data_IF_684963644720
#
_entry.id   IF_684963644720
#
_cell.length_a   1.000
_cell.length_b   1.000
_cell.length_c   1.000
_cell.angle_alpha   90.00
_cell.angle_beta   90.00
_cell.angle_gamma   90.00
#
_symmetry.space_group_name_H-M   'P 1'
#
loop_
_entity.id
_entity.type
_entity.pdbx_description
1 polymer ?
#
# COMPACT_ATOMS: atom_id res chain seq x y z
N UNK A 1 -11.36 -14.76 -20.11
CA UNK A 1 -10.39 -14.15 -20.22
C UNK A 1 -10.47 -13.03 -19.80
N UNK A 2 -10.56 -12.48 -17.97
CA UNK A 2 -11.26 -11.44 -17.58
C UNK A 2 -9.97 -10.22 -17.74
N UNK A 3 -10.35 -9.06 -18.27
CA UNK A 3 -10.17 -7.71 -18.33
C UNK A 3 -10.65 -7.24 -17.41
N UNK A 4 -9.65 -6.98 -16.49
CA UNK A 4 -10.05 -6.03 -14.63
C UNK A 4 -9.25 -4.90 -14.84
N UNK A 5 -9.13 -4.01 -15.57
CA UNK A 5 -8.43 -2.60 -15.37
C UNK A 5 -8.85 -1.71 -14.52
N UNK A 6 -8.72 -1.77 -13.38
CA UNK A 6 -9.47 -1.02 -12.65
C UNK A 6 -8.88 -0.85 -11.04
N UNK A 7 -8.20 -1.41 -10.18
CA UNK A 7 -7.32 -1.23 -8.87
C UNK A 7 -6.83 -2.33 -8.67
N UNK A 8 -5.57 -2.56 -8.69
CA UNK A 8 -4.47 -3.91 -8.27
C UNK A 8 -3.22 -3.71 -7.66
N UNK A 9 -3.61 -2.92 -6.60
CA UNK A 9 -2.28 -2.70 -6.20
C UNK A 9 -1.01 -4.37 -6.37
N UNK A 10 -0.06 -4.24 -6.71
CA UNK A 10 0.61 -4.94 -6.69
C UNK A 10 1.69 -5.20 -5.33
N UNK A 11 2.37 -6.36 -4.92
CA UNK A 11 3.78 -6.13 -3.97
C UNK A 11 5.01 -5.34 -4.79
N UNK A 12 4.89 -4.93 -5.60
CA UNK A 12 6.07 -4.72 -7.02
C UNK A 12 6.22 -3.53 -6.82
N UNK A 13 4.97 -2.92 -6.41
CA UNK A 13 5.17 -1.43 -6.70
C UNK A 13 5.74 -0.60 -5.50
N UNK A 14 6.07 0.78 -5.98
CA UNK A 14 6.54 1.20 -4.80
C UNK A 14 6.16 2.03 -3.68
N UNK A 15 6.12 2.01 -2.57
CA UNK A 15 5.57 2.97 -1.79
C UNK A 15 4.91 3.84 -1.90
N UNK A 16 6.00 5.29 -3.10
CA UNK A 16 5.74 6.14 -3.21
C UNK A 16 5.01 5.96 -4.52
N UNK A 17 5.13 4.98 -5.22
CA UNK A 17 3.83 4.89 -6.42
C UNK A 17 2.59 4.89 -6.11
N UNK A 18 2.65 4.03 -5.31
CA UNK A 18 1.44 3.22 -4.39
C UNK A 18 0.39 4.98 -3.75
N UNK A 19 1.26 5.57 -2.90
CA UNK A 19 0.95 6.80 -2.09
C UNK A 19 0.30 8.11 -2.93
N UNK A 20 1.04 7.93 -4.29
CA UNK A 20 0.72 9.07 -4.95
C UNK A 20 0.04 8.83 -5.78
N UNK A 21 -0.58 7.31 -6.09
CA UNK A 21 -1.52 7.10 -6.69
C UNK A 21 -2.75 7.13 -5.98
N UNK A 22 -2.82 6.92 -4.89
CA UNK A 22 -3.70 6.26 -3.62
C UNK A 22 -3.43 7.37 -2.80
N UNK A 23 -3.87 8.37 -2.55
CA UNK A 23 -3.59 9.20 -1.16
C UNK A 23 -4.29 8.69 -0.34
N UNK A 24 -5.36 7.34 -0.06
CA UNK A 24 -5.83 7.25 0.95
C UNK A 24 -4.83 6.00 1.49
N UNK A 25 -4.22 5.25 1.04
CA UNK A 25 -3.10 4.57 1.29
C UNK A 25 -2.71 4.65 2.44
N UNK A 26 -1.71 6.06 2.21
CA UNK A 26 -0.76 7.13 3.55
C UNK A 26 -1.64 6.44 4.61
N UNK A 27 -2.95 6.19 4.64
CA UNK A 27 -3.27 6.21 6.20
C UNK A 27 -3.11 4.62 6.97
N UNK A 28 -3.24 3.84 5.64
CA UNK A 28 -3.10 2.14 5.76
C UNK A 28 -1.43 2.49 6.23
N UNK A 29 -0.65 2.77 5.68
CA UNK A 29 1.24 2.92 5.97
C UNK A 29 1.45 3.49 7.02
N UNK A 30 0.58 4.36 7.65
CA UNK A 30 0.85 5.25 8.87
C UNK A 30 0.64 4.37 9.90
N UNK A 31 -0.77 3.37 9.62
CA UNK A 31 -1.14 2.72 10.84
C UNK A 31 0.14 1.24 11.13
N UNK A 32 0.41 1.16 9.81
CA UNK A 32 1.72 -0.30 9.95
C UNK A 32 2.87 0.58 9.96
N UNK A 33 3.22 1.97 9.99
CA UNK A 33 4.24 2.71 10.95
C UNK A 33 4.51 2.44 12.39
N UNK A 34 3.24 2.28 13.36
CA UNK A 34 3.18 2.18 14.16
C UNK A 34 3.28 0.94 14.68
N UNK A 35 2.83 -0.51 13.90
CA UNK A 35 3.00 -1.68 13.89
C UNK A 35 4.64 -1.97 14.15
N UNK A 36 5.49 -1.52 12.86
CA UNK A 36 6.71 -1.52 12.83
C UNK A 36 7.82 -0.99 13.68
N UNK A 37 7.18 0.09 14.68
CA UNK A 37 8.01 0.63 15.26
C UNK A 37 8.93 1.95 14.97
N UNK A 38 8.63 1.73 13.87
CA UNK A 38 10.06 2.91 12.55
C UNK A 38 8.99 3.02 10.90
N UNK A 39 9.69 4.05 10.58
CA UNK A 39 8.86 5.11 9.74
C UNK A 39 9.07 4.17 8.37
N UNK A 40 8.23 3.41 8.07
CA UNK A 40 8.49 2.86 6.88
C UNK A 40 8.17 3.54 5.35
N UNK A 41 7.33 5.13 6.05
CA UNK A 41 7.54 5.87 4.60
C UNK A 41 8.76 6.70 4.84
N UNK A 42 9.76 6.69 6.07
CA UNK A 42 10.92 7.29 5.59
C UNK A 42 11.97 6.07 5.44
N UNK A 43 12.11 5.21 5.45
CA UNK A 43 12.77 4.30 5.07
C UNK A 43 12.80 3.13 3.78
N UNK A 44 11.55 2.91 3.62
CA UNK A 44 11.50 2.19 2.23
C UNK A 44 10.45 2.95 1.66
N UNK A 45 10.75 4.29 1.35
CA UNK A 45 9.80 5.69 0.63
C UNK A 45 9.83 4.93 -1.18
N UNK A 46 10.68 4.28 -1.20
CA UNK A 46 11.47 4.13 -3.06
C UNK A 46 11.65 2.37 -2.94
N UNK A 47 11.20 1.58 -1.90
CA UNK A 47 11.12 -0.14 -1.77
C UNK A 47 10.25 -0.35 -2.10
N UNK A 48 9.66 -1.41 -2.79
CA UNK A 48 8.57 -1.99 -2.79
C UNK A 48 7.83 -2.69 -1.72
N UNK A 49 6.41 -3.14 -1.80
CA UNK A 49 5.99 -3.46 -0.31
C UNK A 49 6.61 -5.02 -0.05
N UNK A 50 7.37 -5.60 -1.13
CA UNK A 50 7.48 -6.83 -0.75
C UNK A 50 8.64 -6.58 0.33
N UNK A 51 9.56 -5.74 -0.33
CA UNK A 51 10.92 -5.32 0.14
C UNK A 51 10.87 -4.88 1.78
N UNK A 52 9.81 -4.25 1.73
CA UNK A 52 9.33 -3.32 3.03
C UNK A 52 9.17 -4.61 4.13
N UNK A 53 7.85 -5.50 3.92
CA UNK A 53 7.38 -6.82 4.48
C UNK A 53 8.68 -7.67 4.40
N UNK A 54 9.43 -8.20 4.05
CA UNK A 54 10.50 -8.97 4.05
C UNK A 54 11.79 -8.02 5.05
N UNK A 55 11.63 -6.60 5.08
CA UNK A 55 12.92 -6.20 5.95
C UNK A 55 12.04 -6.04 7.40
N UNK A 56 11.18 -5.87 7.62
CA UNK A 56 10.08 -5.11 9.00
C UNK A 56 9.86 -6.57 9.06
N UNK A 57 9.65 -7.49 8.20
CA UNK A 57 8.40 -9.02 9.25
C UNK A 57 6.74 -8.92 8.92
N UNK A 58 6.72 -7.81 7.86
CA UNK A 58 5.18 -7.74 8.07
C UNK A 58 4.88 -8.68 6.73
N UNK A 59 2.97 -8.56 7.11
CA UNK A 59 2.63 -9.69 6.33
C UNK A 59 2.21 -8.73 4.92
N UNK A 60 2.96 -8.66 3.82
CA UNK A 60 3.18 -8.45 2.54
C UNK A 60 1.42 -8.88 1.84
N UNK A 61 0.90 -9.75 2.03
CA UNK A 61 -0.78 -10.52 1.69
C UNK A 61 -1.33 -9.35 2.28
N UNK A 62 -1.23 -9.46 3.88
CA UNK A 62 -2.35 -8.46 4.46
C UNK A 62 -2.16 -7.04 4.23
N UNK A 63 -1.44 -6.84 4.19
CA UNK A 63 -0.99 -4.82 3.75
C UNK A 63 -1.33 -4.89 2.25
N UNK A 64 -1.04 -5.69 1.20
CA UNK A 64 -1.56 -5.55 -0.12
C UNK A 64 -3.24 -5.41 -0.50
N UNK A 65 -3.85 -6.46 0.61
CA UNK A 65 -5.24 -6.61 0.76
C UNK A 65 -5.82 -5.00 1.80
N UNK A 66 -5.11 -4.62 2.38
CA UNK A 66 -5.91 -3.50 3.08
C UNK A 66 -5.95 -2.48 2.05
N UNK A 67 -4.72 -2.37 1.38
CA UNK A 67 -4.41 -1.63 0.25
C UNK A 67 -5.18 -1.19 -0.78
N UNK A 68 -5.62 -2.64 -1.42
CA UNK A 68 -6.79 -2.74 -2.62
C UNK A 68 -8.07 -2.38 -1.71
N UNK A 69 -8.60 -2.61 -0.92
CA UNK A 69 -9.18 -2.48 0.15
C UNK A 69 -9.58 -0.52 0.04
N UNK A 70 -8.77 0.12 0.24
CA UNK A 70 -9.14 1.25 0.62
C UNK A 70 -8.86 2.13 -1.02
N UNK A 71 -8.57 1.21 -1.79
CA UNK A 71 -7.76 2.13 -3.13
C UNK A 71 -9.51 1.97 -3.66
N UNK A 72 -10.12 0.48 -3.12
CA UNK A 72 -11.78 0.69 -3.71
C UNK A 72 -12.57 1.59 -3.19
N UNK A 73 -12.50 1.74 -2.02
CA UNK A 73 -13.41 2.68 -1.46
C UNK A 73 -13.43 3.93 -1.82
N UNK A 74 -12.05 4.52 -2.22
CA UNK A 74 -12.19 5.68 -3.28
C UNK A 74 -12.90 6.27 -4.12
N UNK A 75 -13.42 5.35 -5.36
CA UNK A 75 -14.59 5.55 -6.61
C UNK A 75 -16.24 6.13 -5.88
N UNK A 76 -16.07 6.19 -4.64
CA UNK A 76 -17.41 6.96 -3.82
C UNK A 76 -17.32 7.93 -3.10
N UNK A 77 -16.40 8.73 -3.14
CA UNK A 77 -16.62 10.37 -2.64
C UNK A 77 -15.14 11.18 -3.88
N UNK A 78 -16.54 11.57 -4.55
CA UNK A 78 -16.36 12.66 -5.66
C UNK A 78 -17.48 13.05 -6.54
N UNK A 79 -18.65 12.97 -6.05
CA UNK A 79 -20.07 14.29 -6.42
C UNK A 79 -20.32 15.12 -5.86
#
# INVERSE_FOLDING_TARGET
>A
MVENSSICITPEMTVLDIVSRYRQTETIFKQWDARAGACICCQALFDTLQQVAERYGLDLDRLVAELNDSARHMKASSV
#
